data_IF_355512918503
#
_entry.id   IF_355512918503
#
_cell.length_a   1.000
_cell.length_b   1.000
_cell.length_c   1.000
_cell.angle_alpha   90.00
_cell.angle_beta   90.00
_cell.angle_gamma   90.00
#
_symmetry.space_group_name_H-M   'P 1'
#
loop_
_entity.id
_entity.type
_entity.pdbx_description
1 polymer ?
#
# COMPACT_ATOMS: atom_id res chain seq x y z
N UNK A 1 3.36 6.43 -11.34
CA UNK A 1 4.35 6.31 -9.40
C UNK A 1 4.23 7.39 -8.48
N UNK A 2 3.58 6.96 -7.70
CA UNK A 2 2.97 8.24 -6.27
C UNK A 2 3.52 7.39 -4.90
N UNK A 3 4.31 8.35 -4.26
CA UNK A 3 4.41 8.60 -2.91
C UNK A 3 3.62 9.27 -1.90
N UNK A 4 2.36 9.09 -1.08
CA UNK A 4 1.40 9.74 -0.50
C UNK A 4 1.54 9.59 0.93
N UNK A 5 1.98 10.41 1.47
CA UNK A 5 2.10 10.53 2.76
C UNK A 5 1.16 11.54 3.28
N UNK A 6 -0.35 11.33 4.27
CA UNK A 6 -0.79 11.94 5.13
C UNK A 6 0.27 12.14 6.56
N UNK A 7 0.08 13.63 6.46
CA UNK A 7 0.80 14.15 8.02
C UNK A 7 0.02 14.07 9.02
N UNK A 8 -1.23 14.13 8.96
CA UNK A 8 -2.23 14.15 10.48
C UNK A 8 -2.20 15.31 11.56
N UNK A 9 -1.61 16.05 11.43
CA UNK A 9 -0.77 17.46 11.55
C UNK A 9 -0.60 18.71 11.04
N UNK A 10 -0.96 19.83 11.82
CA UNK A 10 -0.39 21.39 10.97
C UNK A 10 0.54 21.48 10.13
N UNK A 11 0.38 21.64 9.04
CA UNK A 11 1.80 21.72 8.23
C UNK A 11 1.79 22.77 7.65
N UNK A 12 3.02 23.90 6.98
CA UNK A 12 2.87 24.81 6.35
C UNK A 12 1.71 25.62 5.70
N UNK A 13 0.97 26.06 7.16
CA UNK A 13 -1.14 26.44 7.01
C UNK A 13 -2.01 25.04 6.32
N UNK A 14 -1.30 24.57 6.43
CA UNK A 14 -2.70 23.48 6.29
C UNK A 14 -2.39 23.08 7.82
N UNK A 15 -4.26 22.29 8.32
CA UNK A 15 -4.34 22.40 9.13
C UNK A 15 -4.41 20.59 9.36
N UNK A 16 -4.58 20.18 8.23
CA UNK A 16 -4.10 18.85 7.98
C UNK A 16 -3.58 18.73 6.37
N UNK A 17 -2.27 18.50 6.23
CA UNK A 17 -1.78 18.16 4.85
C UNK A 17 -1.53 16.53 4.46
N UNK A 18 -1.74 16.26 3.13
CA UNK A 18 -0.75 14.93 2.74
C UNK A 18 0.31 15.32 1.81
N UNK A 19 1.39 14.85 1.95
CA UNK A 19 2.03 15.15 0.97
C UNK A 19 2.43 14.49 -0.37
N UNK A 20 2.49 14.37 -1.54
CA UNK A 20 2.58 13.54 -2.73
C UNK A 20 3.66 14.13 -3.52
N UNK A 21 4.16 12.57 -3.24
CA UNK A 21 6.33 12.59 -4.18
C UNK A 21 5.57 12.04 -5.31
N UNK A 22 5.85 12.68 -6.47
CA UNK A 22 5.53 12.23 -8.01
C UNK A 22 6.97 12.35 -8.75
N UNK A 23 6.84 11.79 -9.74
CA UNK A 23 8.22 12.27 -11.24
C UNK A 23 8.24 13.66 -11.40
N UNK A 24 7.06 14.11 -11.52
CA UNK A 24 6.99 15.71 -12.21
C UNK A 24 7.27 16.68 -10.54
N UNK A 25 7.42 16.58 -9.45
CA UNK A 25 7.50 17.06 -8.35
C UNK A 25 7.06 16.78 -7.26
N UNK A 26 7.07 17.69 -6.10
CA UNK A 26 6.01 17.29 -4.98
C UNK A 26 5.13 18.40 -4.63
N UNK A 27 3.69 17.81 -4.06
CA UNK A 27 2.23 18.49 -3.88
C UNK A 27 2.57 18.48 -2.26
N UNK A 28 1.93 19.59 -1.71
CA UNK A 28 1.27 19.22 -0.52
C UNK A 28 -0.39 19.64 -1.06
N UNK A 29 -1.33 18.87 -0.13
CA UNK A 29 -2.07 19.11 -0.52
C UNK A 29 -3.47 18.85 0.73
N UNK A 30 -4.13 19.89 1.39
CA UNK A 30 -5.14 19.79 2.30
C UNK A 30 -6.15 20.82 2.49
N UNK A 31 -6.44 20.70 3.60
CA UNK A 31 -7.31 21.75 4.25
C UNK A 31 -6.78 23.14 4.98
N UNK A 32 -7.07 24.26 4.48
CA UNK A 32 -6.16 25.66 5.26
C UNK A 32 -7.71 26.28 5.76
N UNK A 33 -7.43 27.19 6.53
CA UNK A 33 -8.16 28.18 6.85
C UNK A 33 -9.40 28.91 5.60
N UNK A 34 -8.96 28.75 4.65
CA UNK A 34 -9.70 29.57 3.41
C UNK A 34 -10.50 28.32 2.63
N UNK A 35 -9.97 26.78 2.96
CA UNK A 35 -10.65 26.16 1.59
C UNK A 35 -9.54 25.20 1.75
N UNK A 36 -10.01 24.19 0.59
CA UNK A 36 -9.28 23.17 0.34
C UNK A 36 -8.15 23.71 -0.87
N UNK A 37 -6.47 23.31 -0.60
CA UNK A 37 -5.75 23.90 -1.14
C UNK A 37 -4.44 22.94 -1.76
N UNK A 38 -3.97 23.45 -2.49
CA UNK A 38 -2.86 22.55 -2.97
C UNK A 38 -1.43 23.15 -3.97
N UNK A 39 -0.45 23.42 -3.40
CA UNK A 39 0.78 23.69 -3.11
C UNK A 39 2.30 22.65 -3.87
N UNK A 40 2.58 23.28 -4.75
CA UNK A 40 3.93 22.68 -5.01
C UNK A 40 5.49 22.92 -3.78
N UNK A 41 6.16 22.14 -3.33
CA UNK A 41 6.67 22.08 -2.66
C UNK A 41 8.40 21.51 -3.48
N UNK A 42 9.30 21.90 -2.76
CA UNK A 42 10.62 21.70 -2.57
C UNK A 42 10.64 20.56 -2.69
N UNK A 43 11.52 19.59 -2.85
CA UNK A 43 11.69 17.94 -2.37
C UNK A 43 12.93 17.93 -1.51
N UNK A 44 13.64 19.26 -1.24
CA UNK A 44 14.53 18.83 -0.30
C UNK A 44 14.23 19.14 0.88
N UNK A 45 12.72 19.82 1.25
CA UNK A 45 11.96 20.25 1.86
C UNK A 45 11.15 19.52 2.67
N UNK A 46 10.97 18.53 1.68
CA UNK A 46 9.84 16.76 2.13
C UNK A 46 10.94 15.58 2.56
N UNK A 47 12.35 15.95 2.34
CA UNK A 47 13.56 14.90 2.56
C UNK A 47 13.11 14.41 3.81
N UNK A 48 13.22 15.07 4.94
CA UNK A 48 13.47 14.77 6.29
C UNK A 48 12.16 13.90 6.52
N UNK A 49 11.27 14.91 6.07
CA UNK A 49 10.13 14.29 6.41
C UNK A 49 9.50 12.82 5.73
N UNK A 50 10.16 12.76 4.58
CA UNK A 50 9.59 11.60 4.02
C UNK A 50 10.67 10.13 4.30
N UNK A 51 11.72 10.34 4.86
CA UNK A 51 13.21 9.49 5.17
C UNK A 51 12.10 8.58 6.04
N UNK A 52 11.59 8.38 7.55
CA UNK A 52 11.00 7.70 8.19
C UNK A 52 10.09 6.97 7.41
N UNK A 53 9.46 6.80 6.34
CA UNK A 53 7.89 6.61 5.54
C UNK A 53 9.02 5.82 4.68
N UNK A 54 9.86 6.15 3.92
CA UNK A 54 10.99 5.22 2.99
C UNK A 54 11.42 4.11 3.70
N UNK A 55 12.39 4.37 4.96
CA UNK A 55 12.53 3.22 5.86
C UNK A 55 11.70 2.38 5.84
N UNK A 56 10.23 2.57 6.38
CA UNK A 56 9.42 2.05 6.47
C UNK A 56 8.62 0.95 5.28
N UNK A 57 9.11 1.96 4.21
CA UNK A 57 8.74 0.95 2.72
C UNK A 57 10.04 0.41 2.58
N UNK A 58 11.52 0.90 2.87
CA UNK A 58 12.31 -0.87 2.78
C UNK A 58 12.35 -1.62 3.55
N UNK A 59 12.00 -1.27 4.82
CA UNK A 59 11.05 -2.63 5.63
C UNK A 59 10.14 -3.29 5.17
N UNK A 60 9.42 -2.91 4.40
CA UNK A 60 8.09 -3.58 3.84
C UNK A 60 8.47 -4.45 2.45
N UNK A 61 9.43 -3.84 1.79
CA UNK A 61 10.30 -4.50 0.95
C UNK A 61 11.45 -5.64 0.99
N UNK A 62 12.04 -5.25 1.80
CA UNK A 62 12.83 -6.56 2.68
C UNK A 62 11.68 -7.51 3.18
N UNK A 63 10.90 -7.52 3.48
CA UNK A 63 9.90 -8.60 4.05
C UNK A 63 9.02 -9.51 3.18
N UNK A 64 8.71 -8.92 1.98
CA UNK A 64 8.17 -8.90 1.05
C UNK A 64 8.99 -10.05 0.06
N UNK A 65 10.48 -9.13 0.05
CA UNK A 65 11.37 -9.79 -0.41
C UNK A 65 11.68 -11.49 0.41
N UNK A 66 11.72 -11.48 1.26
CA UNK A 66 12.24 -12.25 2.48
C UNK A 66 10.73 -13.78 1.74
N UNK A 67 9.42 -12.78 1.88
CA UNK A 67 8.52 -14.07 1.75
C UNK A 67 8.50 -14.68 0.60
N UNK A 68 8.75 -13.65 -0.38
CA UNK A 68 8.29 -14.21 -1.94
C UNK A 68 9.87 -14.90 -2.68
N UNK A 69 10.85 -15.07 -1.95
CA UNK A 69 12.44 -15.50 -2.59
C UNK A 69 13.04 -14.47 -3.67
N UNK A 70 12.96 -12.97 -3.01
CA UNK A 70 13.35 -12.30 -3.76
C UNK A 70 14.38 -11.22 -2.95
N UNK A 71 15.41 -10.91 -3.50
CA UNK A 71 16.27 -9.96 -2.81
C UNK A 71 16.25 -8.20 -3.23
N UNK A 72 15.75 -7.54 -2.17
CA UNK A 72 15.10 -6.40 -1.90
C UNK A 72 16.67 -5.87 -1.66
N UNK A 73 17.05 -4.44 -2.41
CA UNK A 73 17.58 -3.77 -2.20
C UNK A 73 17.66 -1.82 -2.11
N UNK A 74 17.37 -1.23 -1.40
CA UNK A 74 17.54 -0.07 -1.28
C UNK A 74 18.37 0.99 -2.07
N UNK A 75 17.48 1.35 -3.14
CA UNK A 75 18.52 1.94 -3.97
C UNK A 75 18.88 3.56 -3.38
N UNK A 76 20.21 4.36 -3.26
CA UNK A 76 20.81 5.24 -2.81
C UNK A 76 21.05 6.73 -3.91
N UNK A 77 20.50 7.45 -3.40
CA UNK A 77 20.31 8.57 -3.99
C UNK A 77 18.77 9.14 -3.73
N UNK A 78 18.45 10.56 -4.44
CA UNK A 78 17.32 10.98 -3.55
C UNK A 78 15.96 9.82 -3.80
N UNK A 79 14.78 11.17 -3.52
CA UNK A 79 13.12 10.10 -3.13
C UNK A 79 13.06 9.49 -4.35
N UNK A 80 13.20 10.38 -5.52
CA UNK A 80 12.55 10.01 -7.00
C UNK A 80 13.49 8.42 -7.62
N UNK A 81 14.83 8.48 -7.20
CA UNK A 81 15.80 7.43 -7.58
C UNK A 81 14.86 6.55 -6.82
N UNK A 82 14.65 6.61 -5.52
CA UNK A 82 14.52 5.74 -4.17
C UNK A 82 13.04 4.82 -5.03
N UNK A 83 11.92 6.01 -4.98
CA UNK A 83 10.98 5.37 -5.48
C UNK A 83 11.01 4.49 -6.93
N UNK A 84 10.96 5.19 -8.17
CA UNK A 84 10.97 4.46 -8.62
C UNK A 84 12.09 2.58 -8.90
N UNK A 85 13.06 2.59 -8.32
CA UNK A 85 13.66 1.46 -7.49
C UNK A 85 12.55 0.83 -6.80
N UNK A 86 11.88 1.42 -6.01
CA UNK A 86 11.21 0.70 -5.02
C UNK A 86 10.00 0.08 -5.90
N UNK A 87 8.98 0.43 -6.39
CA UNK A 87 8.00 0.70 -7.30
C UNK A 87 8.89 -0.79 -8.67
N UNK A 88 9.40 -0.64 -9.18
CA UNK A 88 10.37 -1.79 -10.04
C UNK A 88 10.25 -3.20 -8.70
N UNK A 89 10.82 -3.08 -7.85
CA UNK A 89 10.51 -4.03 -7.10
C UNK A 89 9.54 -4.43 -6.55
N UNK A 90 8.42 -3.55 -6.51
CA UNK A 90 7.06 -4.38 -6.41
C UNK A 90 6.36 -4.73 -7.74
N UNK A 91 6.65 -4.27 -8.84
CA UNK A 91 6.10 -4.97 -10.28
C UNK A 91 7.02 -6.64 -10.00
N UNK A 92 8.20 -6.73 -9.29
CA UNK A 92 8.57 -8.55 -9.96
C UNK A 92 8.22 -9.06 -8.88
N UNK A 93 7.90 -8.20 -7.62
CA UNK A 93 6.98 -9.15 -6.74
C UNK A 93 5.94 -9.56 -6.39
N UNK A 94 5.57 -8.17 -7.69
CA UNK A 94 3.97 -8.69 -8.52
C UNK A 94 3.88 -10.15 -9.14
N UNK A 95 5.20 -9.76 -9.91
CA UNK A 95 4.94 -11.27 -11.27
C UNK A 95 5.12 -12.39 -10.55
N UNK A 96 6.06 -12.31 -9.07
CA UNK A 96 6.34 -13.97 -8.26
C UNK A 96 5.00 -14.02 -7.87
N UNK A 97 4.38 -12.94 -7.30
CA UNK A 97 2.98 -13.33 -6.65
C UNK A 97 2.12 -13.75 -7.34
N UNK A 98 2.22 -13.15 -8.72
CA UNK A 98 1.43 -13.76 -9.86
C UNK A 98 1.35 -15.25 -10.08
N UNK A 99 2.65 -15.51 -10.42
CA UNK A 99 2.59 -17.08 -10.47
C UNK A 99 2.48 -18.32 -9.42
N UNK A 100 2.79 -17.61 -7.99
CA UNK A 100 1.87 -18.60 -7.00
C UNK A 100 0.44 -18.66 -6.88
N UNK A 101 -0.31 -17.15 -6.79
CA UNK A 101 -1.55 -17.40 -6.76
C UNK A 101 -2.06 -17.81 -8.12
N UNK A 102 -1.52 -17.92 -9.30
CA UNK A 102 -1.82 -19.32 -10.73
C UNK A 102 -2.13 -20.47 -10.04
N UNK A 103 -1.40 -21.04 -9.38
CA UNK A 103 -1.62 -22.33 -8.44
C UNK A 103 -2.46 -22.30 -7.38
N UNK A 104 -2.52 -21.29 -6.64
CA UNK A 104 -3.86 -21.89 -6.06
C UNK A 104 -5.42 -22.47 -6.54
N UNK A 105 -5.52 -22.03 -7.63
CA UNK A 105 -6.82 -22.75 -8.42
C UNK A 105 -8.26 -22.03 -7.66
N UNK A 106 -9.91 -22.46 -8.29
CA UNK A 106 -10.14 -22.08 -8.23
C UNK A 106 -10.81 -21.35 -6.47
N UNK A 107 -11.13 -20.07 -6.09
CA UNK A 107 -11.44 -19.85 -4.23
C UNK A 107 -12.49 -18.86 -4.64
N UNK A 108 -13.40 -18.96 -3.51
CA UNK A 108 -14.09 -17.65 -3.40
C UNK A 108 -14.18 -17.00 -1.92
N UNK A 109 -14.00 -15.97 -1.75
CA UNK A 109 -14.03 -15.59 -0.79
C UNK A 109 -14.75 -13.82 -0.25
N UNK A 110 -15.46 -14.12 0.22
CA UNK A 110 -15.91 -13.36 1.42
C UNK A 110 -15.83 -12.96 2.62
N UNK A 111 -15.42 -11.76 3.58
CA UNK A 111 -14.90 -11.89 4.57
C UNK A 111 -15.21 -10.70 4.98
N UNK A 112 -15.90 -10.03 6.23
CA UNK A 112 -16.51 -9.14 6.97
C UNK A 112 -14.55 -8.98 7.68
N UNK A 113 -14.33 -8.00 7.63
CA UNK A 113 -12.76 -7.42 8.55
C UNK A 113 -13.48 -6.33 9.62
N UNK A 114 -12.87 -5.76 10.33
CA UNK A 114 -13.15 -4.48 11.03
C UNK A 114 -12.24 -3.51 10.62
N UNK A 115 -10.86 -3.68 10.19
CA UNK A 115 -10.08 -2.78 9.03
C UNK A 115 -9.45 -3.58 8.14
N UNK A 116 -9.42 -2.58 7.21
CA UNK A 116 -8.87 -2.95 5.87
C UNK A 116 -7.52 -1.96 5.32
N UNK A 117 -6.46 -2.45 5.39
CA UNK A 117 -5.28 -1.78 5.15
C UNK A 117 -4.43 -2.02 3.73
N UNK A 118 -4.65 -0.43 3.12
CA UNK A 118 -4.04 -1.16 1.39
C UNK A 118 -2.51 -0.13 1.49
N UNK A 119 -1.34 -0.82 1.84
CA UNK A 119 -0.20 0.04 2.07
C UNK A 119 0.51 0.53 0.23
N UNK A 120 -0.43 -0.50 -0.77
CA UNK A 120 -0.50 0.09 -2.43
C UNK A 120 -1.60 0.08 -3.19
N UNK A 121 -1.34 0.92 -3.55
CA UNK A 121 -3.08 0.86 -4.66
C UNK A 121 -2.04 1.30 -6.34
N UNK A 122 -2.29 0.46 -6.83
CA UNK A 122 -1.39 0.19 -8.40
C UNK A 122 0.29 0.42 -7.72
N UNK A 123 0.47 1.57 -8.62
CA UNK A 123 1.82 1.84 -8.64
C UNK A 123 2.06 3.12 -7.49
N UNK A 124 1.48 3.09 -7.06
CA UNK A 124 1.55 4.23 -5.44
C UNK A 124 1.82 3.71 -4.50
N UNK A 125 2.51 4.21 -3.78
CA UNK A 125 2.77 3.86 -2.07
C UNK A 125 1.86 4.72 -1.54
N UNK A 126 0.97 4.14 -0.91
CA UNK A 126 -0.06 4.60 -0.38
C UNK A 126 -0.18 4.76 1.43
N UNK A 127 -0.05 5.70 2.41
CA UNK A 127 -0.28 5.80 3.47
C UNK A 127 -1.00 6.00 4.22
N UNK A 128 -2.42 6.36 3.26
CA UNK A 128 -4.09 7.14 2.92
C UNK A 128 -4.31 6.04 3.95
N UNK A 129 -4.54 4.64 3.42
CA UNK A 129 -5.35 3.71 3.46
C UNK A 129 -4.46 2.58 4.72
N UNK A 130 -3.84 3.33 5.26
CA UNK A 130 -2.65 2.72 6.44
C UNK A 130 -3.45 3.65 7.24
N UNK A 131 -3.29 5.16 7.07
CA UNK A 131 -3.64 5.74 8.01
C UNK A 131 -5.24 5.59 8.82
N UNK A 132 -6.08 5.77 7.39
CA UNK A 132 -7.73 5.62 7.52
C UNK A 132 -8.24 4.55 6.75
N UNK A 133 -7.97 3.25 7.32
CA UNK A 133 -8.24 1.97 6.79
C UNK A 133 -9.84 2.15 6.91
N UNK A 134 -10.26 1.14 5.59
CA UNK A 134 -11.42 0.99 5.92
C UNK A 134 -12.31 0.34 6.59
N UNK A 135 -13.10 0.56 7.33
CA UNK A 135 -13.74 0.08 8.87
C UNK A 135 -15.13 -0.45 8.79
N UNK A 136 -15.09 -1.58 9.16
CA UNK A 136 -16.23 -2.92 9.13
C UNK A 136 -16.44 -3.00 7.64
N UNK A 137 -15.38 -3.50 6.88
CA UNK A 137 -15.48 -3.70 5.50
C UNK A 137 -15.70 -5.26 5.31
N UNK A 138 -16.26 -5.61 3.75
CA UNK A 138 -15.87 -7.12 3.36
C UNK A 138 -15.04 -7.28 2.32
N UNK A 139 -14.66 -8.11 2.13
CA UNK A 139 -13.29 -8.07 1.45
C UNK A 139 -13.77 -9.13 0.44
N UNK A 140 -14.18 -9.10 -1.18
CA UNK A 140 -14.72 -10.15 -1.63
C UNK A 140 -13.36 -10.76 -2.70
N UNK A 141 -13.42 -12.21 -3.21
CA UNK A 141 -12.39 -12.14 -4.07
C UNK A 141 -13.19 -13.57 -5.13
N UNK A 142 -13.26 -13.65 -6.23
CA UNK A 142 -13.74 -14.53 -6.95
C UNK A 142 -12.34 -14.80 -8.39
N UNK A 143 -12.16 -15.98 -7.75
CA UNK A 143 -11.39 -16.68 -8.65
C UNK A 143 -11.56 -18.18 -9.49
N UNK A 144 -12.30 -17.82 -10.67
CA UNK A 144 -12.63 -18.96 -11.60
C UNK A 144 -11.85 -19.67 -11.99
N UNK A 145 -10.70 -19.11 -12.32
CA UNK A 145 -9.29 -19.93 -13.44
C UNK A 145 -8.90 -20.62 -12.82
N UNK A 146 -8.53 -21.99 -13.63
CA UNK A 146 -8.21 -23.31 -12.87
C UNK A 146 -6.13 -23.17 -12.95
N UNK A 147 -5.83 -22.38 -14.42
CA UNK A 147 -4.91 -22.56 -15.17
C UNK A 147 -4.19 -20.64 -14.59
N UNK A 148 -4.49 -20.06 -14.75
CA UNK A 148 -4.26 -18.62 -14.39
C UNK A 148 -5.13 -18.12 -13.41
N UNK A 149 -5.11 -17.07 -11.99
CA UNK A 149 -6.13 -16.69 -11.06
C UNK A 149 -6.60 -15.42 -12.48
N UNK A 150 -7.93 -15.27 -12.45
CA UNK A 150 -8.66 -14.25 -13.06
C UNK A 150 -9.62 -14.31 -12.29
N UNK A 151 -9.54 -12.53 -12.22
CA UNK A 151 -10.74 -11.76 -10.95
C UNK A 151 -10.10 -10.32 -10.13
N UNK A 152 -10.55 -9.86 -9.54
CA UNK A 152 -10.56 -9.32 -8.77
C UNK A 152 -10.63 -9.32 -6.96
N UNK A 153 -9.77 -8.68 -6.02
CA UNK A 153 -10.32 -8.57 -4.72
C UNK A 153 -10.91 -7.36 -4.69
N UNK A 154 -12.02 -7.21 -3.99
CA UNK A 154 -12.84 -6.11 -4.09
C UNK A 154 -13.09 -5.52 -2.36
N UNK A 155 -12.69 -4.44 -2.09
CA UNK A 155 -13.12 -3.96 -0.62
C UNK A 155 -14.65 -3.22 -0.79
N UNK A 156 -15.60 -3.67 -0.17
CA UNK A 156 -16.86 -3.43 0.12
C UNK A 156 -17.16 -2.93 1.56
N UNK A 157 -17.69 -1.09 0.95
CA UNK A 157 -17.93 -0.38 2.76
C UNK A 157 -19.38 0.01 2.20
N UNK A 158 -20.48 -0.13 3.22
CA UNK A 158 -21.55 0.52 3.32
C UNK A 158 -22.47 0.01 2.17
N UNK A 159 -22.09 -1.74 1.90
CA UNK A 159 -22.80 -2.10 0.41
C UNK A 159 -22.29 -1.60 -0.60
N UNK A 160 -21.05 -0.89 -1.04
CA UNK A 160 -20.44 -0.16 -2.19
C UNK A 160 -19.41 -0.82 -2.82
N UNK A 161 -18.83 -0.74 -3.59
CA UNK A 161 -17.06 -1.31 -4.17
C UNK A 161 -16.75 -0.05 -3.81
N UNK A 162 -15.51 0.28 -3.17
CA UNK A 162 -14.78 1.73 -2.65
C UNK A 162 -13.32 1.14 -2.57
N UNK A 163 -12.64 0.02 -3.08
CA UNK A 163 -11.78 -0.15 -3.66
C UNK A 163 -11.52 -2.07 -4.31
N UNK A 164 -10.58 -1.82 -4.87
CA UNK A 164 -10.50 -3.06 -5.98
C UNK A 164 -9.02 -2.99 -6.39
N UNK A 165 -8.26 -4.40 -5.88
CA UNK A 165 -6.83 -4.57 -6.92
C UNK A 165 -7.07 -5.66 -8.11
N UNK A 166 -6.62 -6.48 -8.90
CA UNK A 166 -6.32 -7.59 -9.68
C UNK A 166 -5.61 -8.68 -9.07
N UNK A 167 -6.21 -10.09 -8.33
CA UNK A 167 -5.78 -11.46 -7.51
C UNK A 167 -3.95 -11.09 -7.72
N UNK A 168 -3.96 -10.84 -9.04
CA UNK A 168 -2.06 -11.16 -9.61
C UNK A 168 -1.40 -10.20 -8.95
N UNK A 169 -1.89 -8.95 -8.23
CA UNK A 169 -1.40 -7.60 -8.07
C UNK A 169 -0.91 -7.82 -6.59
N UNK A 170 -0.38 -6.93 -6.13
CA UNK A 170 0.57 -7.45 -4.64
C UNK A 170 -0.39 -6.73 -3.82
N UNK A 171 -1.20 -5.59 -4.29
CA UNK A 171 -2.33 -4.97 -3.51
C UNK A 171 -3.20 -6.13 -3.41
N UNK A 172 -3.63 -7.03 -4.36
CA UNK A 172 -4.22 -7.63 -4.54
C UNK A 172 -3.93 -9.16 -3.38
N UNK A 173 -2.93 -9.41 -3.09
CA UNK A 173 -2.01 -10.05 -2.47
C UNK A 173 -2.57 -9.63 -1.15
N UNK A 174 -1.81 -8.31 -0.50
CA UNK A 174 -2.60 -7.71 0.72
C UNK A 174 -3.89 -7.86 1.49
N UNK A 175 -4.63 -7.34 -0.03
CA UNK A 175 -5.97 -7.61 0.45
C UNK A 175 -6.56 -9.11 0.82
N UNK A 176 -5.57 -10.06 0.07
CA UNK A 176 -6.31 -11.88 0.31
C UNK A 176 -5.46 -12.22 1.47
N UNK A 177 -4.25 -11.36 1.77
CA UNK A 177 -3.97 -12.03 3.26
C UNK A 177 -4.66 -11.78 4.07
N UNK A 178 -5.29 -10.48 4.48
CA UNK A 178 -6.44 -10.20 5.80
C UNK A 178 -7.36 -11.01 5.36
N UNK A 179 -8.13 -11.18 4.44
CA UNK A 179 -9.22 -11.77 4.57
C UNK A 179 -9.35 -13.48 4.37
N UNK A 180 -8.35 -13.77 3.98
CA UNK A 180 -8.04 -15.30 3.69
C UNK A 180 -6.79 -15.97 3.56
N UNK A 181 -5.94 -15.76 4.65
CA UNK A 181 -4.40 -15.77 5.51
C UNK A 181 -4.11 -17.84 4.48
N UNK A 182 -4.83 -18.13 4.84
CA UNK A 182 -5.47 -19.79 4.55
C UNK A 182 -5.13 -20.44 3.43
N UNK A 183 -5.48 -19.86 2.41
CA UNK A 183 -5.09 -20.07 0.87
C UNK A 183 -3.71 -20.19 0.28
N UNK A 184 -2.75 -19.73 1.17
CA UNK A 184 -1.43 -20.33 0.52
C UNK A 184 -0.70 -19.96 1.69
N UNK A 185 0.71 -20.47 2.22
CA UNK A 185 1.05 -19.81 3.30
C UNK A 185 2.11 -18.76 3.13
N UNK A 186 1.93 -18.26 1.57
CA UNK A 186 2.77 -17.00 1.63
C UNK A 186 1.31 -15.66 2.23
N UNK A 187 0.24 -15.97 1.82
CA UNK A 187 -0.46 -14.75 2.87
C UNK A 187 -0.44 -14.86 4.32
N UNK A 188 -0.41 -16.05 4.90
CA UNK A 188 -0.19 -16.08 6.06
C UNK A 188 0.75 -15.00 6.30
N UNK A 189 2.07 -15.28 5.91
CA UNK A 189 3.61 -14.49 6.10
C UNK A 189 2.95 -12.90 5.79
N UNK A 190 2.43 -12.76 4.51
CA UNK A 190 2.20 -11.56 3.79
C UNK A 190 1.03 -10.35 4.69
N UNK A 191 0.25 -11.26 5.55
CA UNK A 191 -0.48 -10.74 6.45
C UNK A 191 0.53 -10.64 7.94
N UNK A 192 1.07 -11.06 8.62
CA UNK A 192 2.06 -10.82 9.90
C UNK A 192 2.76 -9.24 8.87
N UNK A 193 2.90 -10.00 7.77
CA UNK A 193 4.11 -8.57 7.62
C UNK A 193 3.13 -7.02 7.63
N UNK A 194 2.35 -7.12 7.20
CA UNK A 194 1.11 -6.21 7.10
C UNK A 194 1.20 -5.78 8.43
N UNK A 195 0.39 -6.30 9.59
CA UNK A 195 0.32 -6.25 10.39
C UNK A 195 1.37 -5.14 11.28
N UNK A 196 2.71 -5.78 10.85
CA UNK A 196 4.14 -5.17 11.33
C UNK A 196 4.27 -3.78 10.73
N UNK A 197 4.06 -3.88 8.97
CA UNK A 197 4.20 -2.42 9.05
C UNK A 197 2.79 -1.07 9.03
N UNK A 198 1.26 -1.51 9.18
CA UNK A 198 0.64 -0.95 10.15
C UNK A 198 1.32 -0.48 11.36
N UNK A 199 1.70 -1.49 12.10
CA UNK A 199 2.29 -0.91 13.92
C UNK A 199 3.69 -0.27 13.59
N UNK A 200 4.31 -0.50 12.75
CA UNK A 200 5.33 0.99 12.52
C UNK A 200 5.22 1.98 12.04
N UNK A 201 4.50 1.89 11.18
CA UNK A 201 3.62 3.19 10.75
C UNK A 201 2.95 3.89 11.85
N UNK A 202 2.29 3.61 12.64
CA UNK A 202 1.46 4.13 13.65
C UNK A 202 2.39 4.88 15.19
N UNK A 203 4.15 4.01 14.87
CA UNK A 203 4.70 4.41 15.62
C UNK A 203 5.59 5.69 15.07
N UNK A 204 5.66 6.12 13.82
CA UNK A 204 6.25 7.02 13.37
C UNK A 204 5.02 8.02 13.15
N UNK A 205 4.01 7.70 12.91
CA UNK A 205 3.20 8.62 12.02
C UNK A 205 2.46 9.19 13.20
N UNK A 206 2.08 11.01 13.15
CA UNK A 206 1.13 11.45 14.17
C UNK A 206 -0.60 11.36 13.51
N UNK A 207 -0.80 10.53 12.38
CA UNK A 207 -2.07 9.87 12.43
C UNK A 207 -2.23 8.79 13.08
N UNK A 208 -3.20 8.81 14.45
CA UNK A 208 -3.42 7.99 15.75
C UNK A 208 -4.97 7.38 15.39
#
# INVERSE_FOLDING_TARGET
MEFVIPLCEPWRGFQEATVIIKEGGVLAVGRTAEGFDERPVAAEEVASLAAPYMELYDWLGSELGRVLGLEYRRAAGDVFTWLRSHVRFIDEVGAKWGRIVDGVGPFSVRRFLRRVYMPYSGHALTLTYVAYPFPDAVVVAENRGRVMAIGSVVVEWGGVKVASAGIRTLAGAFLLAQAAPELTPELKELKKTLEGFVARFFSISACR
#
